data_IF_526809681219
#
_entry.id   IF_526809681219
#
_cell.length_a   1.000
_cell.length_b   1.000
_cell.length_c   1.000
_cell.angle_alpha   90.00
_cell.angle_beta   90.00
_cell.angle_gamma   90.00
#
_symmetry.space_group_name_H-M   'P 1'
#
loop_
_entity.id
_entity.type
_entity.pdbx_description
1 polymer ?
#
# COMPACT_ATOMS: atom_id res chain seq x y z
N UNK A 1 5.27 -14.94 5.07
CA UNK A 1 4.44 -14.57 3.77
C UNK A 1 2.65 -14.89 3.71
N UNK A 2 1.80 -13.64 3.92
CA UNK A 2 0.38 -13.88 3.79
C UNK A 2 -0.26 -15.00 3.08
N UNK A 3 0.20 -15.39 2.05
CA UNK A 3 -0.30 -16.82 1.36
C UNK A 3 0.47 -18.13 1.88
N UNK A 4 1.37 -17.93 2.52
CA UNK A 4 1.75 -19.44 3.49
C UNK A 4 0.92 -19.50 4.39
N UNK A 5 0.51 -18.75 5.36
CA UNK A 5 0.11 -18.46 6.64
C UNK A 5 -1.60 -19.14 6.17
N UNK A 6 -1.85 -18.72 5.48
CA UNK A 6 -3.28 -19.61 4.33
C UNK A 6 -2.96 -21.02 4.29
N UNK A 7 -1.80 -21.29 4.36
CA UNK A 7 -1.68 -22.62 3.76
C UNK A 7 -1.05 -22.82 2.62
N UNK A 8 -1.01 -22.08 1.18
CA UNK A 8 -0.33 -22.42 0.30
C UNK A 8 1.01 -22.06 0.18
N UNK A 9 1.41 -23.59 -0.75
CA UNK A 9 2.77 -23.68 -0.78
C UNK A 9 3.59 -22.29 -1.85
N UNK A 10 3.79 -21.55 -1.26
CA UNK A 10 4.53 -20.56 -1.72
C UNK A 10 6.29 -20.39 -1.79
N UNK A 11 6.68 -20.14 -3.03
CA UNK A 11 8.31 -19.83 -2.65
C UNK A 11 8.43 -18.46 -3.49
N UNK A 12 9.33 -18.09 -2.62
CA UNK A 12 10.02 -16.66 -2.97
C UNK A 12 11.38 -16.75 -4.09
N UNK A 13 11.27 -16.53 -5.22
CA UNK A 13 12.42 -16.44 -5.99
C UNK A 13 12.85 -15.58 -6.77
N UNK A 14 13.91 -15.39 -7.53
CA UNK A 14 14.68 -14.25 -8.19
C UNK A 14 14.86 -15.30 -9.66
N UNK A 15 15.05 -16.46 -9.76
CA UNK A 15 15.35 -17.12 -10.75
C UNK A 15 13.96 -17.67 -11.59
N UNK A 16 13.77 -17.60 -12.77
CA UNK A 16 12.57 -18.19 -13.70
C UNK A 16 13.14 -19.48 -13.85
N UNK A 17 14.09 -19.98 -14.00
CA UNK A 17 14.52 -21.67 -14.29
C UNK A 17 13.48 -22.53 -13.56
N UNK A 18 13.24 -21.96 -12.24
CA UNK A 18 12.41 -22.51 -11.22
C UNK A 18 10.90 -22.83 -11.07
N UNK A 19 10.40 -21.73 -12.48
CA UNK A 19 8.59 -21.85 -13.15
C UNK A 19 8.70 -23.76 -13.67
N UNK A 20 8.04 -24.00 -12.83
CA UNK A 20 7.24 -25.46 -13.85
C UNK A 20 5.74 -25.46 -14.49
N UNK A 21 5.05 -26.32 -15.07
CA UNK A 21 3.85 -26.65 -16.04
C UNK A 21 3.12 -25.90 -15.13
N UNK A 22 2.95 -26.56 -13.55
CA UNK A 22 1.80 -26.47 -12.71
C UNK A 22 1.99 -24.83 -11.67
N UNK A 23 3.11 -23.86 -12.08
CA UNK A 23 3.36 -23.18 -11.19
C UNK A 23 1.84 -21.72 -11.56
N UNK A 24 1.66 -21.22 -10.83
CA UNK A 24 0.90 -20.25 -10.48
C UNK A 24 2.30 -18.76 -10.13
N UNK A 25 2.28 -18.54 -11.17
CA UNK A 25 3.77 -17.00 -10.86
C UNK A 25 2.84 -15.83 -10.68
N UNK A 26 2.80 -15.13 -9.52
CA UNK A 26 2.95 -13.47 -9.40
C UNK A 26 4.22 -13.35 -9.30
N UNK A 27 4.34 -12.11 -10.42
CA UNK A 27 5.10 -11.44 -11.01
C UNK A 27 5.08 -10.04 -10.42
N UNK A 28 6.17 -9.55 -9.35
CA UNK A 28 6.09 -8.23 -9.64
C UNK A 28 7.39 -7.56 -9.81
N UNK A 29 7.17 -6.15 -10.19
CA UNK A 29 8.52 -5.44 -10.63
C UNK A 29 9.39 -6.33 -11.43
N UNK A 30 9.12 -5.53 -13.10
CA UNK A 30 9.65 -6.02 -13.85
C UNK A 30 11.13 -5.73 -14.32
N UNK A 31 11.13 -4.14 -13.73
CA UNK A 31 12.65 -4.00 -14.04
C UNK A 31 13.76 -4.46 -14.52
N UNK A 32 13.84 -5.31 -13.39
CA UNK A 32 15.31 -6.09 -13.11
C UNK A 32 15.60 -7.73 -14.29
N UNK A 33 14.34 -7.46 -15.21
CA UNK A 33 14.16 -8.07 -16.24
C UNK A 33 15.27 -7.98 -17.39
N UNK A 34 16.34 -8.05 -18.25
CA UNK A 34 16.36 -8.21 -19.44
C UNK A 34 15.33 -9.05 -20.09
N UNK A 35 14.71 -7.96 -21.16
CA UNK A 35 13.54 -8.51 -22.49
C UNK A 35 12.37 -9.35 -21.84
N UNK A 36 11.93 -9.14 -20.63
CA UNK A 36 10.85 -10.19 -19.80
C UNK A 36 9.75 -10.74 -21.08
N UNK A 37 9.22 -9.93 -22.24
CA UNK A 37 8.71 -10.41 -23.23
C UNK A 37 9.22 -12.35 -23.56
N UNK A 38 10.74 -12.01 -23.81
CA UNK A 38 11.48 -13.04 -24.55
C UNK A 38 11.38 -14.08 -23.11
N UNK A 39 11.77 -13.99 -21.89
CA UNK A 39 11.26 -14.78 -20.74
C UNK A 39 10.44 -15.24 -20.62
N UNK A 40 9.39 -14.96 -20.68
CA UNK A 40 7.52 -15.12 -20.27
C UNK A 40 7.77 -16.23 -21.69
N UNK A 41 7.79 -15.81 -22.91
CA UNK A 41 7.52 -16.96 -24.18
C UNK A 41 8.54 -18.50 -24.17
N UNK A 42 9.87 -18.31 -23.29
CA UNK A 42 10.52 -19.13 -23.52
C UNK A 42 10.42 -20.02 -22.58
N UNK A 43 9.63 -19.95 -21.30
CA UNK A 43 9.43 -20.37 -19.98
C UNK A 43 8.65 -21.39 -20.03
N UNK A 44 7.67 -21.98 -19.11
CA UNK A 44 6.60 -23.21 -19.08
C UNK A 44 5.42 -22.55 -19.88
N UNK A 45 4.96 -23.20 -20.77
CA UNK A 45 3.56 -23.02 -21.22
C UNK A 45 2.59 -22.85 -20.70
N UNK A 46 2.49 -23.94 -19.82
CA UNK A 46 1.33 -24.18 -19.17
C UNK A 46 1.26 -23.31 -17.10
N UNK A 47 2.49 -22.50 -17.33
CA UNK A 47 2.28 -21.93 -15.90
C UNK A 47 1.11 -20.94 -15.99
N UNK A 48 0.76 -20.51 -15.13
CA UNK A 48 -0.05 -19.27 -15.14
C UNK A 48 0.52 -17.84 -14.36
N UNK A 49 0.26 -16.76 -15.41
CA UNK A 49 1.44 -16.04 -14.77
C UNK A 49 0.35 -15.00 -14.35
N UNK A 50 0.55 -14.28 -13.31
CA UNK A 50 -0.13 -13.06 -12.56
C UNK A 50 0.42 -11.47 -12.53
N UNK A 51 0.51 -10.91 -13.26
CA UNK A 51 1.02 -9.52 -13.42
C UNK A 51 0.69 -8.42 -12.32
N UNK A 52 1.88 -8.04 -11.16
CA UNK A 52 1.91 -7.05 -10.24
C UNK A 52 2.07 -5.76 -10.40
N UNK A 53 1.11 -4.85 -11.37
CA UNK A 53 1.97 -3.65 -11.76
C UNK A 53 2.00 -2.84 -10.98
N UNK A 54 3.15 -2.41 -10.20
CA UNK A 54 3.66 -1.25 -9.48
C UNK A 54 3.65 0.39 -9.83
N UNK A 55 4.64 0.32 -10.87
CA UNK A 55 5.09 1.32 -11.53
C UNK A 55 5.07 1.22 -13.20
N UNK A 56 5.04 2.56 -13.84
CA UNK A 56 5.10 2.65 -15.48
C UNK A 56 6.22 1.76 -16.06
N UNK A 57 5.33 0.57 -15.97
CA UNK A 57 6.29 -0.26 -16.68
C UNK A 57 5.89 -0.73 -18.12
N UNK A 58 7.34 -1.35 -19.15
CA UNK A 58 6.73 -1.88 -20.34
C UNK A 58 5.38 -2.74 -20.21
N UNK A 59 4.38 -2.23 -20.95
CA UNK A 59 3.01 -2.70 -21.10
C UNK A 59 2.59 -3.57 -22.31
N UNK A 60 3.97 -3.94 -22.77
CA UNK A 60 3.98 -5.23 -23.81
C UNK A 60 3.84 -6.02 -23.87
N UNK A 61 4.62 -6.21 -22.54
CA UNK A 61 4.09 -7.66 -21.33
C UNK A 61 2.78 -8.21 -20.87
N UNK A 62 2.09 -7.22 -20.83
CA UNK A 62 0.60 -7.21 -20.12
C UNK A 62 -0.11 -8.74 -20.76
N UNK A 63 -0.19 -8.68 -22.16
CA UNK A 63 -0.78 -9.68 -23.00
C UNK A 63 -0.76 -11.12 -22.56
N UNK A 64 1.00 -11.46 -21.74
CA UNK A 64 1.13 -12.72 -20.95
C UNK A 64 0.87 -13.01 -19.72
N UNK A 65 -0.04 -11.89 -19.48
CA UNK A 65 -0.65 -12.71 -18.20
C UNK A 65 -1.76 -12.59 -17.99
N UNK A 66 -2.48 -13.44 -17.29
CA UNK A 66 -4.17 -13.92 -17.58
C UNK A 66 -4.73 -12.93 -16.65
N UNK A 67 -4.46 -11.90 -15.92
CA UNK A 67 -4.34 -10.97 -14.59
C UNK A 67 -3.76 -10.20 -14.60
N UNK A 68 -3.28 -8.99 -14.36
CA UNK A 68 -3.05 -7.90 -14.08
C UNK A 68 -3.44 -6.97 -12.81
N UNK A 69 -2.74 -7.19 -11.99
CA UNK A 69 -3.03 -6.03 -10.45
C UNK A 69 -2.26 -5.14 -10.48
N UNK A 70 -2.75 -3.70 -10.62
CA UNK A 70 -2.60 -2.52 -10.39
C UNK A 70 -2.25 -1.93 -8.95
N UNK A 71 -1.17 -1.71 -8.81
CA UNK A 71 -0.57 -0.71 -7.16
C UNK A 71 -1.30 0.68 -7.50
N UNK A 72 -1.08 1.56 -8.90
CA UNK A 72 -1.02 2.57 -8.91
C UNK A 72 -2.31 3.37 -8.80
N UNK A 73 -3.41 2.70 -8.81
CA UNK A 73 -4.69 3.07 -8.85
C UNK A 73 -5.85 2.93 -7.61
N UNK A 74 -6.43 3.39 -7.12
CA UNK A 74 -7.38 3.32 -5.94
C UNK A 74 -8.48 2.49 -6.01
N UNK A 75 -8.80 2.11 -4.88
CA UNK A 75 -9.88 1.29 -5.59
C UNK A 75 -11.38 2.00 -5.77
N UNK A 76 -11.20 3.39 -5.55
CA UNK A 76 -12.02 4.53 -5.77
C UNK A 76 -11.73 5.51 -6.20
N UNK A 77 -11.01 5.63 -7.67
CA UNK A 77 -10.45 6.88 -8.19
C UNK A 77 -11.76 7.93 -8.48
N UNK A 78 -11.28 8.99 -8.62
CA UNK A 78 -11.65 10.11 -9.38
C UNK A 78 -11.76 9.92 -10.80
N UNK A 79 -12.96 9.60 -11.72
CA UNK A 79 -13.20 9.37 -13.07
C UNK A 79 -12.37 9.98 -13.80
N UNK A 80 -12.71 11.65 -13.67
CA UNK A 80 -12.47 12.67 -14.48
C UNK A 80 -10.69 12.96 -14.39
N UNK A 81 -10.13 11.67 -13.65
CA UNK A 81 -8.37 13.11 -13.03
C UNK A 81 -7.61 12.01 -12.96
N UNK A 82 -8.05 10.81 -13.50
CA UNK A 82 -6.89 9.64 -13.61
C UNK A 82 -6.54 9.11 -14.78
N UNK A 83 -5.48 9.74 -15.39
CA UNK A 83 -4.83 9.37 -16.78
C UNK A 83 -4.77 7.59 -16.65
N UNK A 84 -3.93 6.64 -15.80
CA UNK A 84 -3.98 5.56 -15.89
C UNK A 84 -4.80 4.87 -15.92
N UNK A 85 -5.89 5.31 -15.50
CA UNK A 85 -7.38 4.46 -14.90
C UNK A 85 -7.88 4.57 -17.08
N UNK A 86 -7.63 5.24 -17.86
CA UNK A 86 -7.93 4.90 -19.20
C UNK A 86 -7.21 3.84 -19.71
N UNK A 87 -5.78 3.94 -19.44
CA UNK A 87 -5.27 3.13 -19.91
C UNK A 87 -5.40 1.24 -19.17
N UNK A 88 -5.68 1.04 -17.62
CA UNK A 88 -5.93 0.31 -17.47
C UNK A 88 -7.13 -0.18 -17.88
N UNK A 89 -8.39 0.56 -18.29
CA UNK A 89 -9.41 -0.06 -19.24
C UNK A 89 -9.56 -0.53 -20.26
N UNK A 90 -8.25 -0.23 -20.83
CA UNK A 90 -8.01 -1.27 -22.11
C UNK A 90 -7.14 -2.11 -21.75
N UNK A 91 -6.61 -2.79 -20.61
CA UNK A 91 -6.02 -4.16 -20.40
C UNK A 91 -6.95 -5.08 -19.59
N UNK A 92 -7.18 -6.16 -20.34
CA UNK A 92 -8.34 -6.95 -20.06
C UNK A 92 -7.54 -7.91 -18.66
N UNK A 93 -9.12 -7.76 -18.00
CA UNK A 93 -8.53 -8.57 -16.60
C UNK A 93 -7.63 -7.78 -15.76
N UNK A 94 -7.93 -6.36 -15.40
CA UNK A 94 -7.27 -6.19 -14.28
C UNK A 94 -7.98 -5.26 -13.53
N UNK A 95 -7.39 -4.76 -12.17
CA UNK A 95 -7.78 -4.55 -10.88
C UNK A 95 -6.92 -3.99 -9.97
N UNK A 96 -7.32 -3.00 -8.95
CA UNK A 96 -6.62 -2.66 -8.24
C UNK A 96 -6.07 -3.38 -7.17
N UNK A 97 -4.80 -3.48 -6.66
CA UNK A 97 -4.37 -4.30 -5.90
C UNK A 97 -3.02 -3.76 -4.92
N UNK A 98 -3.71 -3.53 -3.74
CA UNK A 98 -2.83 -2.05 -2.87
C UNK A 98 -1.85 -2.95 -1.82
N UNK A 99 -0.62 -2.22 -1.70
CA UNK A 99 0.43 -2.60 -0.47
C UNK A 99 -0.67 -2.23 0.80
N UNK A 100 -0.44 -3.15 1.58
CA UNK A 100 -1.70 -2.86 3.37
C UNK A 100 -0.54 -3.22 4.69
N UNK A 101 -1.00 -2.78 5.21
CA UNK A 101 -0.14 -3.25 6.39
C UNK A 101 0.23 -4.68 6.95
N UNK A 102 1.38 -4.53 7.39
CA UNK A 102 2.12 -5.76 7.47
C UNK A 102 1.59 -7.03 8.56
N UNK A 103 1.08 -6.25 9.48
CA UNK A 103 0.98 -6.97 10.78
C UNK A 103 -0.14 -8.04 10.57
N UNK A 104 -0.23 -8.87 11.85
CA UNK A 104 -1.39 -9.60 12.17
C UNK A 104 -2.70 -8.99 12.19
N UNK A 105 -3.87 -9.46 12.30
CA UNK A 105 -5.23 -8.84 12.32
C UNK A 105 -5.24 -8.89 13.88
N UNK A 106 -4.95 -9.87 14.65
CA UNK A 106 -4.90 -9.93 16.25
C UNK A 106 -3.98 -8.91 17.11
N UNK A 107 -2.45 -8.75 16.31
CA UNK A 107 -2.20 -7.23 16.43
C UNK A 107 -2.43 -6.19 16.41
N UNK A 108 -3.25 -6.11 15.59
CA UNK A 108 -3.56 -4.70 15.25
C UNK A 108 -4.41 -4.19 16.19
N UNK A 109 -3.95 -2.58 17.10
CA UNK A 109 -4.57 -2.26 17.83
C UNK A 109 -4.33 -2.74 20.01
N UNK A 110 -3.24 -3.78 19.70
CA UNK A 110 -2.95 -3.87 20.89
C UNK A 110 -1.47 -3.59 21.22
N UNK A 111 -1.09 -3.30 20.44
CA UNK A 111 0.31 -2.65 20.69
C UNK A 111 0.28 -1.45 21.81
N UNK A 112 1.15 -1.33 23.11
CA UNK A 112 1.65 -0.64 23.72
C UNK A 112 2.50 0.47 22.75
N UNK A 113 1.55 1.67 23.28
CA UNK A 113 2.19 3.38 22.85
C UNK A 113 2.69 4.11 23.91
N UNK A 114 3.54 4.80 23.91
CA UNK A 114 4.00 5.51 24.39
C UNK A 114 4.63 6.72 23.54
N UNK A 115 3.40 7.64 23.58
CA UNK A 115 3.28 8.83 22.76
C UNK A 115 4.32 9.79 23.69
N UNK A 116 5.39 10.45 22.64
CA UNK A 116 6.17 11.50 22.96
C UNK A 116 6.23 12.56 21.99
N UNK A 117 5.84 12.45 20.55
CA UNK A 117 6.19 12.99 19.61
C UNK A 117 4.49 13.36 19.13
N UNK A 118 4.50 14.36 18.60
CA UNK A 118 2.84 14.91 17.74
C UNK A 118 2.92 14.17 16.35
N UNK A 119 3.95 14.11 15.87
CA UNK A 119 3.74 13.52 14.14
C UNK A 119 4.71 13.16 13.78
N UNK A 120 4.81 11.93 12.75
CA UNK A 120 5.97 11.43 12.15
C UNK A 120 5.77 11.59 10.70
N UNK A 121 6.67 11.41 10.28
CA UNK A 121 7.07 11.11 8.32
C UNK A 121 8.15 10.07 8.26
N UNK A 122 7.31 8.92 7.57
CA UNK A 122 8.00 7.97 6.74
C UNK A 122 8.78 7.92 5.58
N UNK A 123 9.26 8.71 4.61
CA UNK A 123 8.91 8.79 2.96
C UNK A 123 10.19 9.31 2.23
N UNK A 124 9.96 9.21 1.00
CA UNK A 124 11.37 9.17 0.42
C UNK A 124 11.81 11.02 -0.02
N UNK A 125 10.89 11.68 0.06
CA UNK A 125 10.97 12.81 0.17
C UNK A 125 10.27 13.83 0.59
N UNK A 126 10.28 14.52 1.09
CA UNK A 126 9.69 15.64 2.38
C UNK A 126 9.19 16.84 1.34
N UNK A 127 7.76 16.86 1.40
CA UNK A 127 7.58 18.69 1.11
C UNK A 127 7.96 19.45 2.03
N UNK A 128 8.61 20.05 2.44
CA UNK A 128 8.78 20.65 3.60
C UNK A 128 8.19 21.93 3.67
N UNK A 129 7.44 22.60 2.67
CA UNK A 129 6.20 23.35 2.78
C UNK A 129 5.24 22.98 3.98
N UNK A 130 4.96 21.39 3.89
CA UNK A 130 3.73 20.75 4.16
C UNK A 130 4.30 20.08 5.85
N UNK A 131 5.59 20.37 6.18
CA UNK A 131 6.05 20.08 7.20
C UNK A 131 5.33 20.90 8.69
N UNK A 132 5.01 20.48 9.37
CA UNK A 132 4.33 21.46 10.49
C UNK A 132 4.90 22.53 10.85
N UNK A 133 5.45 23.45 11.56
CA UNK A 133 6.49 23.94 12.31
C UNK A 133 5.74 23.98 13.41
N UNK A 134 6.66 24.19 14.67
CA UNK A 134 6.23 25.12 15.98
C UNK A 134 4.99 25.30 16.20
N UNK A 135 4.60 24.84 17.38
CA UNK A 135 5.34 24.00 18.56
C UNK A 135 4.92 22.55 18.18
N UNK A 136 4.80 21.96 17.35
CA UNK A 136 4.53 20.69 16.91
C UNK A 136 5.84 19.77 17.13
N UNK A 137 5.92 18.70 17.69
CA UNK A 137 7.72 17.87 17.70
C UNK A 137 6.91 16.74 16.90
N UNK A 138 8.18 16.57 16.00
CA UNK A 138 8.23 15.53 15.18
C UNK A 138 9.41 14.78 15.05
N UNK A 139 9.30 13.43 14.31
CA UNK A 139 10.52 13.09 13.58
C UNK A 139 10.53 12.55 12.53
N UNK A 140 11.31 12.45 11.34
CA UNK A 140 10.93 12.26 10.26
C UNK A 140 12.34 11.53 9.54
N UNK A 141 11.90 10.60 8.56
CA UNK A 141 12.99 9.99 8.47
C UNK A 141 12.65 9.88 6.65
N UNK A 142 13.26 10.90 5.97
CA UNK A 142 13.43 11.54 4.96
C UNK A 142 14.46 11.61 3.61
N UNK A 143 15.72 10.35 3.36
CA UNK A 143 16.38 10.18 2.77
C UNK A 143 15.91 8.62 1.36
N UNK A 144 16.07 8.98 0.48
CA UNK A 144 15.77 8.28 -1.02
C UNK A 144 17.34 7.32 -1.35
N UNK A 145 17.93 7.14 0.20
CA UNK A 145 19.11 6.27 -0.31
C UNK A 145 18.77 4.73 0.23
N UNK A 146 18.44 3.72 -0.93
CA UNK A 146 18.23 2.50 -0.43
C UNK A 146 18.80 1.76 0.26
N UNK A 147 20.24 2.33 1.07
CA UNK A 147 20.93 1.69 2.22
C UNK A 147 20.16 1.91 3.47
N UNK A 148 19.32 2.66 3.62
CA UNK A 148 18.12 3.71 4.78
C UNK A 148 17.31 3.11 5.07
N UNK A 149 16.25 1.86 4.27
CA UNK A 149 15.70 1.34 4.97
C UNK A 149 15.39 0.91 6.32
N UNK A 150 14.76 1.83 6.95
CA UNK A 150 14.13 1.58 8.61
C UNK A 150 13.49 0.31 7.96
N UNK A 151 14.15 -0.40 9.48
CA UNK A 151 14.09 -1.73 10.30
C UNK A 151 12.46 -2.23 10.06
N UNK A 152 11.82 -2.75 9.79
CA UNK A 152 10.16 -2.84 10.00
C UNK A 152 10.02 -2.77 11.60
N UNK A 153 10.59 -3.06 12.61
CA UNK A 153 10.46 -3.09 14.21
C UNK A 153 10.38 -1.32 14.80
N UNK A 154 11.52 -0.85 14.08
CA UNK A 154 11.85 0.52 14.14
C UNK A 154 11.05 1.14 13.84
N UNK A 155 10.50 1.09 12.22
CA UNK A 155 9.10 2.02 11.54
C UNK A 155 7.99 1.58 12.54
N UNK A 156 7.74 0.68 13.26
CA UNK A 156 6.32 0.55 13.82
C UNK A 156 7.04 0.82 15.74
N UNK A 157 8.48 0.93 16.19
CA UNK A 157 7.65 2.04 17.01
C UNK A 157 8.30 3.59 17.03
N UNK A 158 8.13 4.06 15.80
CA UNK A 158 7.99 5.20 15.33
C UNK A 158 6.75 5.75 15.58
N UNK A 159 5.73 4.74 14.62
CA UNK A 159 4.23 5.20 14.90
C UNK A 159 3.91 5.22 16.15
N UNK A 160 3.92 3.96 17.22
CA UNK A 160 3.67 3.69 18.80
C UNK A 160 4.15 4.95 19.01
N UNK A 161 4.93 5.75 18.84
CA UNK A 161 5.33 7.29 19.34
C UNK A 161 4.82 8.23 19.44
N UNK A 162 4.16 7.99 18.25
CA UNK A 162 3.67 9.62 17.53
C UNK A 162 1.86 9.48 17.58
N UNK A 163 1.38 10.68 17.64
CA UNK A 163 -0.23 10.59 17.72
C UNK A 163 -0.44 11.39 16.00
N UNK A 164 0.13 11.26 15.29
CA UNK A 164 -0.17 11.41 13.79
C UNK A 164 0.67 11.03 13.22
N UNK A 165 0.59 9.99 11.71
CA UNK A 165 1.58 10.15 11.22
C UNK A 165 0.84 10.54 9.54
N UNK A 166 2.32 11.58 9.27
CA UNK A 166 1.78 12.13 8.31
C UNK A 166 1.95 11.43 6.77
N UNK A 167 0.91 11.01 5.80
CA UNK A 167 0.82 10.16 4.45
C UNK A 167 1.00 11.36 3.32
N UNK A 168 2.48 11.90 3.03
CA UNK A 168 2.26 12.96 1.78
C UNK A 168 2.80 11.78 0.86
N UNK A 169 1.55 12.46 -0.12
CA UNK A 169 2.14 11.64 -1.70
C UNK A 169 2.71 13.01 -2.41
N UNK A 170 3.53 12.06 -3.58
CA UNK A 170 4.12 13.24 -4.39
C UNK A 170 3.09 13.56 -5.89
N UNK A 171 2.95 14.23 -6.29
CA UNK A 171 2.15 14.65 -7.00
C UNK A 171 1.84 13.64 -8.22
N UNK A 172 2.88 12.76 -8.74
CA UNK A 172 2.51 11.50 -9.47
C UNK A 172 1.50 10.24 -8.40
N UNK A 173 1.93 10.30 -7.32
CA UNK A 173 1.38 9.61 -6.88
C UNK A 173 -0.08 10.32 -6.72
N UNK A 174 -0.61 11.22 -6.07
CA UNK A 174 -1.81 11.58 -6.66
C UNK A 174 -2.49 11.89 -7.82
N UNK A 175 -2.25 11.72 -9.22
CA UNK A 175 -2.27 11.96 -10.64
C UNK A 175 -2.64 10.57 -10.52
N UNK A 176 -1.83 9.46 -10.43
CA UNK A 176 -2.62 8.02 -10.55
C UNK A 176 -3.01 7.62 -9.67
N UNK A 177 -3.75 8.24 -8.35
CA UNK A 177 -4.52 7.58 -7.75
C UNK A 177 -4.17 6.66 -6.53
N UNK A 178 -2.53 6.62 -6.40
CA UNK A 178 -1.87 5.96 -5.47
C UNK A 178 -1.81 5.97 -3.99
N UNK A 179 -2.37 5.03 -3.37
CA UNK A 179 -2.11 5.09 -1.74
C UNK A 179 -1.27 4.64 -1.48
N UNK A 180 0.04 4.58 -0.65
CA UNK A 180 1.31 4.11 0.29
C UNK A 180 0.83 3.49 0.96
N UNK A 181 1.34 2.57 1.19
CA UNK A 181 1.20 1.44 2.66
C UNK A 181 1.05 2.19 3.79
N UNK A 182 2.33 2.92 4.28
CA UNK A 182 2.47 4.33 5.01
C UNK A 182 1.05 4.33 5.62
N UNK A 183 -0.18 4.65 5.24
CA UNK A 183 -1.58 5.26 4.85
C UNK A 183 -2.03 3.93 5.80
N UNK A 184 -2.15 2.73 5.64
CA UNK A 184 -2.52 1.56 6.36
C UNK A 184 -1.58 0.99 7.80
N UNK A 185 -0.12 1.14 7.74
CA UNK A 185 0.59 1.34 8.31
C UNK A 185 0.53 2.30 9.93
N UNK A 186 0.56 3.52 8.91
CA UNK A 186 0.09 4.32 10.67
C UNK A 186 -1.16 4.37 11.10
N UNK A 187 -2.20 3.77 10.05
CA UNK A 187 -3.69 3.29 11.47
C UNK A 187 -3.50 2.16 12.07
N UNK A 188 -2.61 1.37 11.34
CA UNK A 188 -2.48 0.19 12.14
C UNK A 188 -2.10 -0.15 13.43
N UNK A 189 -0.68 1.17 13.74
CA UNK A 189 -0.37 1.38 14.96
C UNK A 189 -1.13 2.90 15.85
N UNK A 190 -2.40 2.77 15.66
CA UNK A 190 -3.24 4.08 16.00
C UNK A 190 -2.46 5.56 16.14
N UNK A 191 -2.07 5.74 15.03
CA UNK A 191 -1.79 7.06 14.62
C UNK A 191 -3.31 7.78 13.75
N UNK A 192 -3.06 8.80 13.88
CA UNK A 192 -4.31 9.69 12.94
C UNK A 192 -3.43 10.02 11.85
N UNK A 193 -4.21 9.73 10.72
CA UNK A 193 -3.36 9.63 9.26
C UNK A 193 -3.72 11.09 8.67
N UNK A 194 -2.70 11.93 8.70
CA UNK A 194 -3.07 12.90 7.78
C UNK A 194 -2.62 12.88 6.31
N UNK A 195 -3.27 13.32 4.87
CA UNK A 195 -2.63 12.86 3.70
C UNK A 195 -3.11 14.17 3.19
N UNK A 196 -1.76 14.75 2.03
CA UNK A 196 -2.44 15.92 0.71
C UNK A 196 -3.22 14.85 -0.20
N UNK A 197 -3.38 13.71 0.04
CA UNK A 197 -4.31 13.05 -1.49
C UNK A 197 -5.84 12.56 -1.01
N UNK A 198 -6.45 12.72 -1.21
CA UNK A 198 -8.23 13.23 -1.32
C UNK A 198 -7.94 11.33 -1.40
N UNK A 199 -7.66 10.54 -2.47
CA UNK A 199 -7.74 9.31 -2.79
C UNK A 199 -7.11 8.60 -1.71
N UNK A 200 -6.08 8.30 -0.93
CA UNK A 200 -6.14 7.90 0.65
C UNK A 200 -7.65 7.98 1.13
N UNK A 201 -8.04 9.25 1.47
CA UNK A 201 -9.29 9.76 2.60
C UNK A 201 -10.38 8.97 1.77
N UNK A 202 -10.32 8.80 0.86
CA UNK A 202 -11.55 8.02 -0.14
C UNK A 202 -11.22 6.39 0.26
N UNK A 203 -10.26 5.92 0.28
CA UNK A 203 -9.98 4.51 -0.16
C UNK A 203 -10.09 3.89 1.38
N UNK A 204 -10.06 4.94 2.35
CA UNK A 204 -10.29 4.86 4.11
C UNK A 204 -12.10 5.16 4.40
N UNK A 205 -12.41 5.37 3.52
CA UNK A 205 -13.93 5.90 3.91
C UNK A 205 -14.06 6.92 4.73
N UNK A 206 -12.98 8.02 4.80
CA UNK A 206 -12.81 8.90 5.21
C UNK A 206 -12.40 8.91 6.58
N UNK A 207 -11.70 7.91 6.94
CA UNK A 207 -10.77 7.86 8.21
C UNK A 207 -10.00 8.52 8.51
N UNK A 208 -8.89 8.15 7.33
CA UNK A 208 -7.56 9.18 6.69
C UNK A 208 -8.08 10.79 6.65
N UNK A 209 -7.49 11.58 7.42
CA UNK A 209 -7.74 13.07 7.37
C UNK A 209 -6.93 13.49 6.13
N UNK A 210 -8.07 14.33 4.86
CA UNK A 210 -7.19 15.04 3.88
C UNK A 210 -7.06 16.58 4.18
N UNK A 211 -5.76 16.86 3.83
CA UNK A 211 -5.33 18.34 3.86
C UNK A 211 -5.04 18.77 2.60
N UNK A 212 -5.39 20.41 2.23
CA UNK A 212 -4.89 20.85 1.32
C UNK A 212 -3.77 22.09 1.03
N UNK A 213 -3.49 22.10 2.36
CA UNK A 213 -2.10 23.45 2.85
C UNK A 213 -1.73 22.73 4.31
N UNK A 214 -0.69 23.72 4.05
CA UNK A 214 0.43 23.17 5.53
C UNK A 214 -0.37 24.01 6.71
N UNK A 215 -1.25 25.35 6.93
CA UNK A 215 -2.63 26.10 7.21
C UNK A 215 -3.74 24.57 7.51
N UNK A 216 -4.28 24.17 6.44
CA UNK A 216 -5.22 23.54 7.14
C UNK A 216 -4.52 22.13 8.00
N UNK A 217 -3.36 21.13 7.26
CA UNK A 217 -3.09 20.41 8.11
C UNK A 217 -2.75 20.48 9.81
N UNK A 218 -2.23 21.82 10.16
CA UNK A 218 -2.19 22.54 11.67
C UNK A 218 -3.09 22.82 12.22
N UNK A 219 -3.91 23.29 11.29
CA UNK A 219 -5.44 23.50 12.26
C UNK A 219 -6.16 21.78 12.25
N UNK A 220 -6.24 21.02 11.88
CA UNK A 220 -6.56 19.62 11.91
C UNK A 220 -5.41 19.07 13.04
N UNK A 221 -4.59 19.28 12.91
CA UNK A 221 -3.63 18.81 14.38
C UNK A 221 -4.04 19.38 15.28
N UNK A 222 -4.03 20.50 15.79
CA UNK A 222 -4.49 21.61 16.29
C UNK A 222 -5.94 20.88 17.35
N UNK A 223 -6.63 20.95 16.16
CA UNK A 223 -8.09 20.15 16.40
C UNK A 223 -8.17 19.23 17.31
N UNK A 224 -7.40 17.82 16.49
CA UNK A 224 -7.71 17.01 17.46
C UNK A 224 -6.81 16.63 19.28
N UNK A 225 -5.66 17.96 19.27
CA UNK A 225 -4.68 17.90 20.01
C UNK A 225 -5.87 18.09 21.29
N UNK A 226 -6.89 19.32 20.70
CA UNK A 226 -7.68 20.35 21.58
C UNK A 226 -8.81 19.39 21.65
N UNK A 227 -9.41 18.14 21.59
CA UNK A 227 -10.02 16.74 21.46
C UNK A 227 -9.76 15.35 21.11
N UNK A 228 -9.08 14.66 23.07
CA UNK A 228 -8.38 13.74 22.67
C UNK A 228 -9.16 12.71 22.89
N UNK A 229 -10.83 12.67 22.75
CA UNK A 229 -12.26 12.17 22.60
C UNK A 229 -12.20 11.30 21.28
N UNK A 230 -11.45 12.90 20.54
CA UNK A 230 -11.57 12.59 18.74
C UNK A 230 -10.42 11.58 18.48
N UNK A 231 -9.05 12.14 19.04
CA UNK A 231 -7.84 10.82 18.77
C UNK A 231 -8.33 9.59 18.90
N UNK A 232 -9.07 8.91 20.04
CA UNK A 232 -9.47 8.01 20.38
C UNK A 232 -10.58 6.99 19.04
N UNK A 233 -11.51 8.23 19.25
CA UNK A 233 -12.59 7.92 18.05
C UNK A 233 -11.94 7.45 16.78
N UNK A 234 -11.08 8.78 16.24
CA UNK A 234 -10.41 7.85 14.92
C UNK A 234 -9.39 6.91 15.34
N UNK A 235 -8.58 6.52 16.07
CA UNK A 235 -7.63 5.24 16.30
C UNK A 235 -8.39 4.05 16.23
N UNK A 236 -9.89 3.96 16.77
CA UNK A 236 -10.50 2.56 17.04
C UNK A 236 -11.20 2.98 15.26
N UNK A 237 -11.54 3.96 14.90
CA UNK A 237 -12.19 3.63 13.37
C UNK A 237 -10.62 3.16 12.44
N UNK A 238 -9.55 3.32 12.49
CA UNK A 238 -8.57 3.05 11.93
C UNK A 238 -8.27 0.96 12.06
N UNK A 239 -8.28 1.07 13.71
CA UNK A 239 -7.75 -0.33 13.99
C UNK A 239 -8.88 -1.14 13.21
N UNK A 240 -10.08 -0.65 13.05
CA UNK A 240 -11.35 -1.45 12.46
C UNK A 240 -11.14 -1.91 11.08
N UNK A 241 -11.05 -0.54 10.26
CA UNK A 241 -10.68 -0.53 8.85
C UNK A 241 -9.19 -1.16 8.70
N UNK A 242 -8.33 -0.97 9.38
CA UNK A 242 -6.88 -2.15 8.64
C UNK A 242 -7.41 -3.74 9.51
N UNK A 243 -7.95 -3.74 10.13
CA UNK A 243 -8.29 -5.37 10.74
C UNK A 243 -9.32 -5.97 9.16
N UNK A 244 -9.95 -5.29 8.82
CA UNK A 244 -11.08 -5.74 7.75
C UNK A 244 -10.49 -5.53 6.15
N UNK A 245 -9.78 -4.76 6.30
CA UNK A 245 -9.38 -4.13 4.75
C UNK A 245 -8.43 -3.80 4.40
N UNK A 246 -7.16 -3.84 5.39
CA UNK A 246 -5.96 -3.01 5.63
C UNK A 246 -5.02 -3.36 5.62
N UNK A 247 -4.60 -4.94 5.97
CA UNK A 247 -3.74 -5.90 5.98
C UNK A 247 -3.37 -6.28 4.69
N UNK A 248 -1.88 -7.18 4.73
CA UNK A 248 -1.54 -7.92 3.49
C UNK A 248 -2.34 -9.19 3.08
N UNK A 249 -2.82 -9.72 4.01
CA UNK A 249 -3.60 -10.71 3.93
C UNK A 249 -5.14 -10.85 3.17
N UNK A 250 -5.60 -9.35 3.58
CA UNK A 250 -6.60 -9.33 2.50
C UNK A 250 -6.43 -8.73 1.05
N UNK A 251 -5.26 -8.67 1.04
CA UNK A 251 -4.61 -8.67 -0.37
C UNK A 251 -4.74 -9.87 -0.71
N UNK A 252 -3.51 -10.67 0.33
CA UNK A 252 -3.07 -12.43 -0.37
C UNK A 252 -4.72 -13.03 -0.64
N UNK A 253 -6.22 -12.85 0.08
CA UNK A 253 -7.02 -13.09 0.12
C UNK A 253 -7.44 -12.73 -1.12
N UNK A 254 -7.95 -11.47 -1.65
CA UNK A 254 -8.04 -10.58 -2.88
C UNK A 254 -7.52 -11.62 -4.75
N UNK A 255 -5.95 -11.90 -3.91
CA UNK A 255 -5.73 -12.70 -5.12
C UNK A 255 -6.29 -14.15 -5.16
N UNK A 256 -6.52 -15.02 -4.19
CA UNK A 256 -6.94 -16.16 -3.96
C UNK A 256 -8.51 -16.18 -4.83
N UNK A 257 -9.12 -15.13 -4.53
CA UNK A 257 -11.10 -15.25 -4.66
C UNK A 257 -10.12 -14.49 -6.63
N UNK A 258 -9.69 -13.85 -6.96
CA UNK A 258 -9.63 -13.40 -8.49
C UNK A 258 -9.30 -15.02 -9.19
N UNK A 259 -8.52 -15.80 -8.62
CA UNK A 259 -7.97 -17.11 -9.11
C UNK A 259 -8.90 -17.83 -9.00
N UNK A 260 -9.80 -18.42 -8.19
CA UNK A 260 -10.83 -19.36 -7.86
C UNK A 260 -12.18 -18.97 -8.38
N UNK A 261 -12.93 -17.40 -7.72
CA UNK A 261 -13.87 -17.18 -8.94
C UNK A 261 -13.49 -16.63 -10.43
N UNK A 262 -12.54 -16.00 -10.75
CA UNK A 262 -12.78 -14.95 -12.17
C UNK A 262 -12.37 -16.70 -12.99
N UNK A 263 -11.43 -17.16 -12.94
CA UNK A 263 -10.66 -18.40 -13.45
C UNK A 263 -10.97 -19.86 -13.53
N UNK A 264 -12.05 -20.34 -12.02
CA UNK A 264 -12.08 -21.32 -11.84
C UNK A 264 -11.06 -22.14 -11.64
N UNK A 265 -9.78 -21.48 -11.36
CA UNK A 265 -8.86 -22.23 -11.22
C UNK A 265 -8.94 -22.88 -9.58
N UNK A 266 -8.82 -24.17 -9.25
CA UNK A 266 -8.53 -24.79 -7.65
C UNK A 266 -6.84 -24.50 -7.38
N UNK A 267 -6.80 -24.22 -6.22
CA UNK A 267 -5.00 -23.94 -5.70
C UNK A 267 -5.36 -25.10 -4.77
N UNK A 268 -4.68 -26.11 -5.03
CA UNK A 268 -4.46 -27.23 -3.72
C UNK A 268 -3.46 -26.55 -2.58
N UNK A 269 -3.99 -27.14 -1.64
CA UNK A 269 -2.95 -26.69 -0.22
C UNK A 269 -1.92 -27.64 0.03
#
# INVERSE_FOLDING_TARGET
VPLQEEGYNVKISNSINEITDTSIVLMGDFFHLENPANILYNQSKNAIYIGWYWHKQDISILPYFIHVYENTLAENPLPDKVPILQLMNSIPNSCPLLLRANDSVEDIGNFERNVDKDYCFMGGRICEWLIPGDPYKGIYYGVYNVSEYLDYDVRRQVYLSTTFALGFQSGDNISNAHVSQRIYEGMAYGCIVLSNSIHASLQTDGIVEYFTSKEDLENKMKYFLENPDKIKEKQELGYKFVKEKGTNNFSAQKIIDVIKNTYGIEIDF
#
